data_IF_651519291788
#
_entry.id   IF_651519291788
#
_cell.length_a   1.000
_cell.length_b   1.000
_cell.length_c   1.000
_cell.angle_alpha   90.00
_cell.angle_beta   90.00
_cell.angle_gamma   90.00
#
_symmetry.space_group_name_H-M   'P 1'
#
loop_
_entity.id
_entity.type
_entity.pdbx_description
1 polymer ?
#
# COMPACT_ATOMS: atom_id res chain seq x y z
N UNK A 1 23.11 3.90 -3.64
CA UNK A 1 21.95 5.11 -2.36
C UNK A 1 22.34 6.63 -2.59
N UNK A 2 22.21 6.89 -3.98
CA UNK A 2 22.25 8.69 -4.25
C UNK A 2 20.36 9.00 -5.13
N UNK A 3 19.60 8.03 -4.49
CA UNK A 3 17.90 7.71 -5.09
C UNK A 3 17.14 8.58 -4.36
N UNK A 4 17.50 8.89 -3.46
CA UNK A 4 16.39 9.93 -2.43
C UNK A 4 15.98 11.03 -3.78
N UNK A 5 14.66 10.85 -3.76
CA UNK A 5 13.89 11.72 -5.10
C UNK A 5 12.69 12.46 -4.12
N UNK A 6 13.00 13.95 -4.03
CA UNK A 6 12.25 14.60 -2.44
C UNK A 6 10.93 14.34 -2.99
N UNK A 7 10.05 14.62 -4.21
CA UNK A 7 9.26 14.32 -5.48
C UNK A 7 8.49 13.30 -4.93
N UNK A 8 9.21 11.85 -4.87
CA UNK A 8 8.80 10.69 -4.33
C UNK A 8 8.10 10.98 -2.85
N UNK A 9 8.82 11.24 -1.51
CA UNK A 9 8.51 11.77 -0.59
C UNK A 9 6.94 12.41 0.02
N UNK A 10 6.99 13.15 -0.77
CA UNK A 10 6.00 14.47 -0.47
C UNK A 10 4.67 14.04 -1.77
N UNK A 11 3.83 14.22 -1.41
CA UNK A 11 2.53 14.06 -2.43
C UNK A 11 1.68 15.47 -1.92
N UNK A 12 1.61 16.06 -3.30
CA UNK A 12 0.69 16.94 -3.19
C UNK A 12 -0.24 16.61 -3.37
N UNK A 13 -1.46 16.86 -2.58
CA UNK A 13 -3.21 16.93 -2.73
C UNK A 13 -3.73 17.98 -3.00
N UNK A 14 -4.39 17.76 -4.08
CA UNK A 14 -4.92 19.26 -4.89
C UNK A 14 -6.35 19.17 -3.98
N UNK A 15 -6.82 20.74 -3.86
CA UNK A 15 -8.16 20.76 -3.40
C UNK A 15 -8.94 20.69 -4.34
N UNK A 16 -8.56 20.39 -5.89
CA UNK A 16 -9.56 19.62 -6.53
C UNK A 16 -9.70 17.83 -6.11
N UNK A 17 -10.94 17.65 -5.74
CA UNK A 17 -11.01 16.41 -5.82
C UNK A 17 -10.98 15.87 -7.53
N UNK A 18 -9.26 14.93 -7.66
CA UNK A 18 -9.37 14.01 -9.05
C UNK A 18 -9.64 12.82 -8.86
N UNK A 19 -10.63 12.56 -8.29
CA UNK A 19 -11.16 10.73 -7.90
C UNK A 19 -12.07 10.45 -9.58
N UNK A 20 -12.27 8.63 -9.95
CA UNK A 20 -13.00 8.14 -10.67
C UNK A 20 -14.20 8.03 -10.15
N UNK A 21 -15.35 8.88 -10.45
CA UNK A 21 -16.87 8.84 -9.76
C UNK A 21 -17.34 7.74 -9.37
N UNK A 22 -17.20 6.77 -10.99
CA UNK A 22 -17.60 5.21 -10.85
C UNK A 22 -17.06 4.20 -10.01
N UNK A 23 -15.98 4.71 -9.41
CA UNK A 23 -15.83 3.78 -8.35
C UNK A 23 -15.76 3.71 -7.36
N UNK A 24 -16.29 2.73 -6.59
CA UNK A 24 -16.24 2.52 -4.63
C UNK A 24 -14.99 2.78 -4.27
N UNK A 25 -14.97 2.95 -2.67
CA UNK A 25 -14.39 3.22 -1.60
C UNK A 25 -12.61 2.01 -1.79
N UNK A 26 -12.98 0.93 -1.92
CA UNK A 26 -12.53 -0.23 -2.26
C UNK A 26 -11.46 0.03 -3.43
N UNK A 27 -12.09 0.19 -4.43
CA UNK A 27 -12.19 0.08 -5.78
C UNK A 27 -10.92 1.51 -5.67
N UNK A 28 -11.27 2.52 -5.43
CA UNK A 28 -10.32 3.54 -5.28
C UNK A 28 -9.19 3.26 -4.70
N UNK A 29 -8.50 2.66 -3.82
CA UNK A 29 -7.69 2.49 -2.91
C UNK A 29 -7.07 1.26 -3.81
N UNK A 30 -7.82 0.45 -3.87
CA UNK A 30 -6.64 -0.66 -5.09
C UNK A 30 -6.24 -0.24 -6.47
N UNK A 31 -7.16 0.82 -7.29
CA UNK A 31 -6.47 1.12 -8.17
C UNK A 31 -5.47 2.23 -7.74
N UNK A 32 -5.34 3.17 -6.81
CA UNK A 32 -3.82 3.71 -5.88
C UNK A 32 -2.98 2.85 -5.88
N UNK A 33 -3.33 1.54 -5.13
CA UNK A 33 -2.12 0.83 -4.55
C UNK A 33 -1.59 0.25 -5.86
N UNK A 34 -2.38 0.01 -7.17
CA UNK A 34 -1.31 -0.23 -8.58
C UNK A 34 -1.25 0.56 -8.74
N UNK A 35 -1.18 1.82 -8.65
CA UNK A 35 -0.50 3.05 -8.75
C UNK A 35 0.97 3.46 -8.53
N UNK A 36 0.95 3.02 -7.43
CA UNK A 36 2.05 3.10 -6.48
C UNK A 36 3.11 1.53 -6.40
N UNK A 37 2.29 0.78 -7.09
CA UNK A 37 3.17 -0.42 -6.86
C UNK A 37 4.34 -1.22 -6.01
N UNK A 38 4.88 -1.99 -6.03
CA UNK A 38 5.74 -2.28 -5.23
C UNK A 38 6.54 -1.33 -4.51
N UNK A 39 6.83 -0.65 -5.67
CA UNK A 39 8.11 0.08 -5.14
C UNK A 39 9.28 -0.30 -4.86
N UNK A 40 10.04 0.15 -4.03
CA UNK A 40 11.09 -0.20 -3.09
C UNK A 40 10.94 -1.22 -1.55
N UNK A 41 10.25 -1.40 -2.03
CA UNK A 41 9.56 -2.65 -0.88
C UNK A 41 10.15 -3.84 -0.85
N UNK A 42 10.22 -4.22 -2.24
CA UNK A 42 10.93 -5.63 -2.73
C UNK A 42 12.85 -6.01 -2.23
N UNK A 43 13.06 -4.84 -2.46
CA UNK A 43 14.72 -4.56 -1.58
C UNK A 43 14.93 -4.31 -0.31
N UNK A 44 14.00 -3.88 0.34
CA UNK A 44 13.98 -3.56 1.78
C UNK A 44 13.65 -4.27 2.51
N UNK A 45 12.70 -5.54 1.87
CA UNK A 45 12.45 -6.66 2.43
C UNK A 45 13.46 -7.70 2.56
N UNK A 46 14.28 -7.50 1.16
CA UNK A 46 15.23 -8.30 0.72
C UNK A 46 16.75 -7.90 2.01
N UNK A 47 16.50 -6.74 2.18
CA UNK A 47 17.35 -5.90 3.57
C UNK A 47 16.98 -6.54 4.76
N UNK A 48 15.66 -6.32 5.01
CA UNK A 48 15.50 -6.57 6.27
C UNK A 48 15.96 -8.52 6.74
N UNK A 49 15.35 -8.91 5.94
CA UNK A 49 15.96 -10.53 5.79
C UNK A 49 17.43 -10.64 6.30
N UNK A 50 18.31 -9.84 5.38
CA UNK A 50 19.33 -9.96 5.94
C UNK A 50 20.11 -9.74 7.49
N UNK A 51 19.48 -8.70 8.13
CA UNK A 51 19.75 -8.34 9.28
C UNK A 51 19.13 -9.28 9.86
N UNK A 52 17.69 -9.59 10.10
CA UNK A 52 17.16 -10.46 10.88
C UNK A 52 17.83 -11.84 10.73
N UNK A 53 18.35 -12.50 9.66
CA UNK A 53 19.30 -13.75 10.00
C UNK A 53 20.54 -12.88 10.59
N UNK A 54 21.33 -12.19 10.61
CA UNK A 54 22.70 -11.75 10.90
C UNK A 54 22.29 -11.80 12.77
N UNK A 55 21.33 -11.28 13.23
CA UNK A 55 20.51 -11.20 14.56
C UNK A 55 20.15 -12.18 15.05
N UNK A 56 20.11 -13.16 14.14
CA UNK A 56 19.09 -14.47 14.24
C UNK A 56 17.92 -14.10 15.38
N UNK A 57 17.20 -13.31 14.58
CA UNK A 57 15.57 -13.33 14.95
C UNK A 57 15.01 -13.84 13.97
N UNK A 58 14.08 -14.68 14.77
CA UNK A 58 12.32 -14.67 13.90
C UNK A 58 11.70 -13.74 13.50
N UNK A 59 11.50 -13.62 12.79
CA UNK A 59 10.10 -12.69 12.26
C UNK A 59 8.65 -13.44 12.73
N UNK A 60 7.78 -12.47 13.19
CA UNK A 60 6.22 -13.33 13.97
C UNK A 60 5.60 -13.50 12.44
N UNK A 61 5.19 -14.62 12.66
CA UNK A 61 4.62 -15.04 11.00
C UNK A 61 3.65 -14.03 10.31
N UNK A 62 2.77 -13.70 11.23
CA UNK A 62 1.57 -12.91 10.38
C UNK A 62 2.86 -12.09 10.05
N UNK A 63 3.49 -11.12 10.88
CA UNK A 63 4.09 -9.74 9.97
C UNK A 63 4.65 -10.44 8.26
N UNK A 64 5.31 -11.20 8.82
CA UNK A 64 6.75 -11.88 7.85
C UNK A 64 5.87 -12.27 6.43
N UNK A 65 4.40 -13.05 6.89
CA UNK A 65 3.43 -12.75 5.23
C UNK A 65 3.32 -11.93 5.07
N UNK A 66 2.59 -11.21 5.77
CA UNK A 66 2.06 -9.70 5.28
C UNK A 66 2.96 -8.72 4.18
N UNK A 67 4.33 -8.91 5.13
CA UNK A 67 5.44 -7.75 4.53
C UNK A 67 5.94 -8.82 3.27
N UNK A 68 5.96 -9.80 3.22
CA UNK A 68 6.37 -10.57 1.76
C UNK A 68 5.17 -10.80 0.86
N UNK A 69 3.86 -10.42 1.19
CA UNK A 69 2.81 -10.17 0.21
C UNK A 69 2.32 -8.89 -0.19
N UNK A 70 2.68 -7.77 0.73
CA UNK A 70 2.89 -6.30 0.28
C UNK A 70 4.71 -6.01 -0.86
N UNK A 71 5.19 -7.36 -0.61
CA UNK A 71 6.52 -7.19 -1.86
C UNK A 71 6.07 -7.99 -2.95
N UNK A 72 5.30 -8.22 -2.78
CA UNK A 72 5.30 -9.54 -3.85
C UNK A 72 4.18 -8.94 -5.34
N UNK A 73 4.97 -8.89 -6.44
CA UNK A 73 4.05 -7.90 -7.40
C UNK A 73 3.05 -8.92 -7.75
N UNK A 74 1.62 -8.20 -8.01
CA UNK A 74 0.29 -8.67 -8.12
C UNK A 74 -0.65 -9.24 -6.80
N UNK A 75 0.17 -8.97 -5.50
CA UNK A 75 -0.48 -9.87 -4.22
C UNK A 75 -0.27 -8.43 -3.15
N UNK A 76 0.24 -7.56 -3.37
CA UNK A 76 0.41 -6.39 -3.15
C UNK A 76 -0.91 -5.91 -2.71
N UNK A 77 -1.79 -5.71 -3.80
CA UNK A 77 -2.89 -4.67 -4.24
C UNK A 77 -3.90 -5.04 -3.18
N UNK A 78 -4.48 -5.83 -3.24
CA UNK A 78 -5.49 -6.95 -2.72
C UNK A 78 -5.07 -6.67 -1.02
N UNK A 79 -3.45 -7.36 -0.50
CA UNK A 79 -3.31 -7.41 1.02
C UNK A 79 -3.05 -5.54 1.53
N UNK A 80 -2.52 -4.86 0.77
CA UNK A 80 -2.38 -3.46 1.25
C UNK A 80 -3.78 -2.88 1.03
N UNK A 81 -4.85 -2.97 0.38
CA UNK A 81 -6.11 -2.32 0.31
C UNK A 81 -7.18 -2.54 1.34
N UNK A 82 -7.15 -3.83 1.64
CA UNK A 82 -7.74 -4.89 2.98
C UNK A 82 -6.85 -3.96 4.05
N UNK A 83 -6.33 -4.12 4.43
CA UNK A 83 -5.19 -3.04 5.79
C UNK A 83 -5.55 -1.94 5.46
N UNK A 84 -5.73 -1.38 4.58
CA UNK A 84 -6.10 0.25 4.77
C UNK A 84 -7.29 0.56 5.17
N UNK A 85 -8.11 -0.52 4.36
CA UNK A 85 -9.59 -0.35 4.39
C UNK A 85 -10.09 -0.82 6.65
N UNK A 86 -9.07 -1.94 6.73
CA UNK A 86 -9.43 -1.93 8.12
C UNK A 86 -9.12 -0.97 9.19
N UNK A 87 -7.67 -0.82 8.90
CA UNK A 87 -7.33 0.29 9.89
C UNK A 87 -8.04 1.54 10.23
N UNK A 88 -8.32 2.23 8.98
CA UNK A 88 -9.22 3.59 8.54
C UNK A 88 -10.75 3.26 8.88
N UNK A 89 -11.22 2.02 9.00
CA UNK A 89 -12.64 1.81 9.46
C UNK A 89 -13.26 2.15 8.64
N UNK A 90 -12.65 1.99 7.00
CA UNK A 90 -13.45 2.24 5.70
C UNK A 90 -14.15 0.93 5.42
N UNK A 91 -13.71 -0.31 6.13
CA UNK A 91 -14.44 -1.64 5.69
C UNK A 91 -16.31 -1.45 5.71
N UNK A 92 -16.42 -0.85 6.62
CA UNK A 92 -17.70 -0.76 6.72
C UNK A 92 -18.60 0.24 5.31
N UNK A 93 -17.57 1.57 4.66
CA UNK A 93 -18.15 1.60 3.65
C UNK A 93 -17.39 1.58 2.60
N UNK A 94 -16.96 0.10 2.34
CA UNK A 94 -15.73 -0.33 1.10
C UNK A 94 -16.82 -0.67 -0.45
N UNK A 95 -17.98 -0.95 -0.53
CA UNK A 95 -19.10 -0.64 -1.58
C UNK A 95 -19.71 0.45 -1.85
N UNK A 96 -19.28 1.30 -1.47
CA UNK A 96 -19.84 2.68 -1.36
C UNK A 96 -19.09 3.09 -2.40
N UNK A 97 -19.77 4.16 -3.17
CA UNK A 97 -19.09 4.80 -4.68
C UNK A 97 -18.88 6.32 -3.82
N UNK A 98 -17.53 6.50 -4.35
CA UNK A 98 -16.79 7.93 -3.53
C UNK A 98 -17.61 9.03 -4.22
N UNK A 99 -18.25 8.71 -5.64
CA UNK A 99 -19.40 9.93 -5.74
C UNK A 99 -19.28 10.60 -7.32
N UNK A 100 -20.00 10.70 -7.76
CA UNK A 100 -20.12 12.26 -9.00
C UNK A 100 -20.75 13.49 -7.90
N UNK A 101 -19.77 14.50 -8.52
CA UNK A 101 -20.21 15.82 -7.57
C UNK A 101 -20.20 16.21 -6.52
N UNK A 102 -19.49 16.58 -5.48
CA UNK A 102 -19.27 17.69 -4.81
C UNK A 102 -19.04 18.70 -5.08
#
# INVERSE_FOLDING_TARGET
>A
MNEFVPRRTAAYISQHDSHIGEMTVRETLAFSARCQGVGSRYDMLGELSRREKEANIKPDPDIDVYMKAAATEGQETNVITDYVLKILGLDICADTMVGDEM
#
